data_IF_894247006123
#
_entry.id   IF_894247006123
#
_cell.length_a   1.000
_cell.length_b   1.000
_cell.length_c   1.000
_cell.angle_alpha   90.00
_cell.angle_beta   90.00
_cell.angle_gamma   90.00
#
_symmetry.space_group_name_H-M   'P 1'
#
loop_
_entity.id
_entity.type
_entity.pdbx_description
1 polymer ?
#
# COMPACT_ATOMS: atom_id res chain seq x y z
N UNK A 1 -9.05 -12.94 12.64
CA UNK A 1 -9.35 -12.38 11.91
C UNK A 1 -8.25 -11.12 11.93
N UNK A 2 -7.51 -10.24 10.85
CA UNK A 2 -6.58 -9.07 10.85
C UNK A 2 -7.27 -8.37 11.80
N UNK A 3 -6.68 -7.14 12.50
CA UNK A 3 -7.11 -6.33 13.08
C UNK A 3 -7.28 -5.04 12.26
N UNK A 4 -8.20 -3.72 12.75
CA UNK A 4 -8.27 -2.97 11.89
C UNK A 4 -7.84 -1.57 12.55
N UNK A 5 -7.10 -0.75 12.03
CA UNK A 5 -6.46 0.63 12.71
C UNK A 5 -6.73 1.73 11.81
N UNK A 6 -8.41 2.41 12.07
CA UNK A 6 -8.17 3.93 11.85
C UNK A 6 -6.89 4.49 11.50
N UNK A 7 -6.08 5.16 10.56
CA UNK A 7 -5.34 6.10 10.47
C UNK A 7 -5.23 6.37 9.21
N UNK A 8 -5.08 8.03 8.99
CA UNK A 8 -5.27 8.92 8.26
C UNK A 8 -3.49 9.82 8.24
N UNK A 9 -2.60 8.90 6.96
CA UNK A 9 -1.28 9.66 7.49
C UNK A 9 -0.70 10.73 6.68
N UNK A 10 -2.08 11.44 5.64
CA UNK A 10 -2.49 12.61 5.15
C UNK A 10 -1.53 13.73 6.59
N UNK A 11 -0.80 15.11 6.17
CA UNK A 11 -0.77 15.85 6.94
C UNK A 11 -1.87 16.87 7.36
N UNK A 12 -3.06 17.12 6.23
CA UNK A 12 -4.34 18.06 6.40
C UNK A 12 -5.13 17.02 6.69
N UNK A 13 -5.27 15.51 7.15
CA UNK A 13 -6.43 15.02 7.57
C UNK A 13 -7.28 14.88 6.47
N UNK A 14 -7.29 15.25 5.36
CA UNK A 14 -7.98 15.16 4.13
C UNK A 14 -8.01 13.73 3.17
N UNK A 15 -9.65 13.44 3.62
CA UNK A 15 -9.77 12.17 3.15
C UNK A 15 -9.69 12.20 1.31
N UNK A 16 -9.30 12.08 0.41
CA UNK A 16 -8.67 12.49 -0.57
C UNK A 16 -8.36 10.96 -1.40
N UNK A 17 -8.31 11.28 -2.46
CA UNK A 17 -8.06 9.91 -3.45
C UNK A 17 -6.31 9.50 -3.49
N UNK A 18 -5.85 9.70 -2.32
CA UNK A 18 -4.13 9.34 -2.27
C UNK A 18 -4.03 8.43 -1.46
N UNK A 19 -4.97 6.94 -1.58
CA UNK A 19 -4.45 5.93 -0.62
C UNK A 19 -3.13 5.34 -1.53
N UNK A 20 -2.61 5.18 -2.88
CA UNK A 20 -1.02 4.90 -2.82
C UNK A 20 0.15 5.57 -1.87
N UNK A 21 0.17 7.14 -1.93
CA UNK A 21 0.92 7.81 -0.93
C UNK A 21 0.86 7.56 0.42
N UNK A 22 -0.57 7.28 0.88
CA UNK A 22 -0.86 6.70 1.97
C UNK A 22 -0.49 5.72 2.62
N UNK A 23 -0.61 4.49 1.92
CA UNK A 23 0.02 3.01 1.96
C UNK A 23 1.84 2.97 1.69
N UNK A 24 2.05 3.79 1.01
CA UNK A 24 3.51 3.45 0.68
C UNK A 24 4.60 4.20 2.30
N UNK A 25 3.71 5.77 2.15
CA UNK A 25 4.13 6.24 4.01
C UNK A 25 4.04 5.35 5.31
N UNK A 26 3.26 4.36 5.06
CA UNK A 26 2.91 3.99 6.10
C UNK A 26 3.87 2.73 5.82
N UNK A 27 4.16 1.66 4.75
CA UNK A 27 4.70 0.45 4.62
C UNK A 27 6.09 0.93 4.82
N UNK A 28 6.68 2.18 4.30
CA UNK A 28 7.84 2.59 3.93
C UNK A 28 8.70 3.16 5.53
N UNK A 29 7.59 3.74 6.11
CA UNK A 29 8.06 4.46 7.45
C UNK A 29 8.80 5.64 7.05
N UNK A 30 8.24 6.33 5.81
CA UNK A 30 8.65 7.46 5.66
C UNK A 30 7.39 8.64 5.57
N UNK A 31 8.10 9.81 5.70
CA UNK A 31 6.84 10.91 5.71
C UNK A 31 6.11 10.92 4.55
N UNK A 32 4.23 11.42 4.63
CA UNK A 32 3.71 11.45 3.26
C UNK A 32 4.17 12.35 2.42
N UNK A 33 5.13 13.79 2.70
CA UNK A 33 5.43 14.68 1.53
C UNK A 33 6.53 14.25 0.84
N UNK A 34 7.75 13.41 1.45
CA UNK A 34 8.32 12.54 0.83
C UNK A 34 8.19 11.54 -0.21
N UNK A 35 6.84 10.87 0.12
CA UNK A 35 6.78 9.98 -0.63
C UNK A 35 5.97 10.45 -1.41
N UNK A 36 4.94 11.44 -1.54
CA UNK A 36 4.59 12.17 -2.76
C UNK A 36 5.35 12.55 -3.80
N UNK A 37 6.43 13.67 -2.83
CA UNK A 37 7.71 14.12 -4.11
C UNK A 37 8.42 12.81 -4.82
N UNK A 38 8.48 11.75 -4.08
CA UNK A 38 9.21 10.18 -5.07
C UNK A 38 7.66 9.63 -5.60
N UNK A 39 6.92 9.73 -5.78
CA UNK A 39 5.91 9.21 -6.27
C UNK A 39 5.94 10.09 -7.85
N UNK A 40 5.84 11.51 -7.54
CA UNK A 40 6.11 12.28 -9.05
C UNK A 40 6.90 12.13 -9.77
N UNK A 41 8.58 12.06 -9.14
CA UNK A 41 9.54 11.90 -9.90
C UNK A 41 9.21 10.83 -10.72
N UNK A 42 9.29 9.64 -9.98
CA UNK A 42 8.81 8.40 -10.68
C UNK A 42 7.75 8.24 -12.00
N UNK A 43 6.73 9.19 -11.40
CA UNK A 43 5.59 9.23 -12.76
C UNK A 43 6.71 10.40 -13.83
N UNK A 44 6.90 10.95 -13.53
CA UNK A 44 7.95 12.22 -14.02
C UNK A 44 9.19 11.13 -15.71
N UNK A 45 9.07 9.96 -14.72
CA UNK A 45 10.83 9.49 -15.31
C UNK A 45 9.38 8.32 -16.41
N UNK A 46 8.85 7.70 -15.90
CA UNK A 46 8.18 6.58 -16.54
C UNK A 46 7.44 7.45 -17.73
N UNK A 47 7.44 8.60 -17.61
CA UNK A 47 6.17 9.80 -18.43
C UNK A 47 5.03 9.34 -18.65
N UNK A 48 4.24 9.18 -17.08
CA UNK A 48 2.90 8.87 -16.61
C UNK A 48 2.61 10.63 -16.43
N UNK A 49 1.20 10.54 -17.06
CA UNK A 49 0.62 11.90 -16.79
C UNK A 49 0.05 11.97 -15.06
N UNK A 50 -0.40 10.82 -14.73
CA UNK A 50 -0.54 10.18 -13.39
C UNK A 50 -0.24 9.20 -12.68
N UNK A 51 -0.33 8.85 -11.35
CA UNK A 51 0.02 7.99 -10.36
C UNK A 51 -0.76 6.78 -11.61
N UNK A 52 -0.43 6.38 -11.86
CA UNK A 52 -1.24 5.01 -12.70
C UNK A 52 -0.46 3.67 -12.24
N UNK A 53 -1.47 2.65 -12.19
CA UNK A 53 -0.77 1.58 -11.45
C UNK A 53 0.85 0.60 -11.48
N UNK A 54 0.87 0.95 -13.11
CA UNK A 54 2.43 0.59 -13.56
C UNK A 54 3.06 1.41 -12.58
N UNK A 55 2.96 2.65 -12.62
CA UNK A 55 3.63 3.48 -11.84
C UNK A 55 4.28 3.42 -10.83
N UNK A 56 3.08 2.97 -9.72
CA UNK A 56 3.48 3.10 -8.25
C UNK A 56 4.22 1.08 -8.19
N UNK A 57 3.80 0.41 -9.42
CA UNK A 57 4.43 -1.20 -9.15
C UNK A 57 5.53 -1.27 -8.80
N UNK A 58 6.53 -0.08 -10.24
CA UNK A 58 7.59 0.42 -10.50
C UNK A 58 8.25 0.90 -9.20
N UNK A 59 7.72 1.97 -8.69
CA UNK A 59 7.81 2.15 -7.33
C UNK A 59 7.88 0.99 -6.28
N UNK A 60 7.31 0.73 -6.04
CA UNK A 60 7.19 -0.57 -5.34
C UNK A 60 8.33 -1.56 -5.12
N UNK A 61 8.12 -2.23 -6.23
CA UNK A 61 9.59 -2.99 -6.74
C UNK A 61 10.55 -2.30 -6.73
N UNK A 62 11.15 -1.67 -7.36
CA UNK A 62 12.31 -0.61 -7.95
C UNK A 62 12.89 0.43 -6.65
N UNK A 63 11.94 0.70 -6.00
CA UNK A 63 12.41 2.02 -5.02
C UNK A 63 12.75 1.49 -3.87
N UNK A 64 11.35 0.84 -3.29
CA UNK A 64 11.14 -0.13 -2.70
C UNK A 64 11.75 -1.58 -2.09
N UNK A 65 11.78 -2.17 -3.00
CA UNK A 65 12.29 -3.68 -3.19
C UNK A 65 11.28 -4.43 -2.99
N UNK A 66 10.24 -3.97 -2.55
CA UNK A 66 8.94 -4.74 -2.43
C UNK A 66 9.24 -6.72 -3.15
N UNK A 67 8.96 -7.02 -2.43
CA UNK A 67 9.02 -8.91 -2.85
C UNK A 67 7.37 -9.19 -3.33
N UNK A 68 7.05 -9.54 -4.48
CA UNK A 68 5.54 -9.92 -4.40
C UNK A 68 4.80 -11.05 -4.03
N UNK A 69 4.36 -11.15 -3.50
CA UNK A 69 3.76 -12.69 -2.92
C UNK A 69 2.66 -13.07 -3.63
N UNK A 70 2.17 -14.14 -3.15
CA UNK A 70 1.05 -15.09 -3.88
C UNK A 70 -0.13 -14.73 -2.85
N UNK A 71 -1.57 -14.07 -3.77
CA UNK A 71 -2.65 -13.87 -3.15
C UNK A 71 -3.59 -14.19 -3.56
N UNK A 72 -3.96 -15.23 -4.64
CA UNK A 72 -4.82 -15.52 -5.16
C UNK A 72 -6.09 -16.17 -4.56
N UNK A 73 -7.10 -15.69 -4.88
CA UNK A 73 -8.37 -15.69 -4.15
C UNK A 73 -8.74 -15.43 -2.89
N UNK A 74 -7.39 -14.45 -2.62
CA UNK A 74 -7.36 -14.16 -1.00
C UNK A 74 -8.42 -12.82 -1.01
N UNK A 75 -9.30 -12.91 0.44
CA UNK A 75 -9.38 -11.44 1.35
C UNK A 75 -7.79 -10.94 1.84
N UNK A 76 -8.07 -10.09 2.27
CA UNK A 76 -6.73 -9.13 3.07
C UNK A 76 -6.95 -9.80 4.62
N UNK A 77 -8.51 -10.62 4.51
CA UNK A 77 -8.12 -11.52 6.22
C UNK A 77 -7.34 -12.42 6.03
N UNK A 78 -7.64 -13.22 4.82
CA UNK A 78 -7.20 -14.59 4.16
C UNK A 78 -5.32 -14.55 4.30
N UNK A 79 -4.75 -13.28 3.75
CA UNK A 79 -4.02 -13.22 3.60
C UNK A 79 -3.13 -12.58 4.82
N UNK A 80 -3.92 -12.15 5.61
CA UNK A 80 -3.25 -11.83 7.53
C UNK A 80 -2.68 -13.25 8.03
N UNK A 81 -3.87 -13.89 8.11
CA UNK A 81 -3.65 -15.34 8.38
C UNK A 81 -2.23 -16.18 8.08
N UNK A 82 -2.26 -15.80 6.97
CA UNK A 82 -1.32 -16.65 5.98
C UNK A 82 0.43 -15.90 6.25
N UNK A 83 0.45 -14.54 6.86
CA UNK A 83 1.57 -13.97 7.01
C UNK A 83 1.15 -12.74 7.84
N UNK A 84 0.81 -13.43 9.79
CA UNK A 84 0.76 -12.46 10.57
C UNK A 84 1.50 -11.58 11.13
N UNK A 85 3.07 -11.51 10.60
CA UNK A 85 4.24 -10.50 10.47
C UNK A 85 4.79 -10.25 9.55
N UNK A 86 5.19 -9.06 9.91
CA UNK A 86 5.91 -8.09 8.62
C UNK A 86 4.85 -6.95 7.75
N UNK A 87 5.54 -6.23 7.06
CA UNK A 87 4.90 -5.15 6.37
C UNK A 87 4.34 -5.65 5.07
N UNK A 88 3.31 -5.27 3.86
CA UNK A 88 2.62 -5.51 3.44
C UNK A 88 2.32 -4.74 2.90
N UNK A 89 2.20 -4.26 1.38
CA UNK A 89 1.32 -3.45 0.40
C UNK A 89 0.19 -4.69 -0.04
N UNK A 90 -0.82 -4.22 0.42
CA UNK A 90 -1.84 -4.90 -0.71
C UNK A 90 -2.63 -3.97 -1.93
N UNK A 91 -2.38 -4.23 -2.98
CA UNK A 91 -3.81 -4.01 -3.90
C UNK A 91 -4.69 -4.65 -3.99
N UNK A 92 -5.94 -4.01 -3.97
CA UNK A 92 -7.30 -4.60 -4.63
C UNK A 92 -7.96 -3.56 -5.64
N UNK A 93 -9.05 -3.82 -6.25
CA UNK A 93 -9.33 -2.96 -7.45
C UNK A 93 -10.03 -1.67 -7.13
N UNK A 94 -9.15 -0.73 -7.48
CA UNK A 94 -9.30 0.79 -7.35
C UNK A 94 -8.93 1.70 -6.06
N UNK A 95 -8.09 0.24 -5.24
CA UNK A 95 -7.38 1.20 -4.10
C UNK A 95 -6.35 -0.33 -3.68
N UNK A 96 -5.23 0.90 -2.64
CA UNK A 96 -4.06 0.19 -2.03
C UNK A 96 -3.94 0.24 -0.49
N UNK A 97 -3.44 -0.28 0.40
CA UNK A 97 -3.49 -0.54 1.65
C UNK A 97 -2.24 -1.36 2.24
N UNK A 98 -2.11 -0.78 3.28
CA UNK A 98 -0.96 -1.58 4.12
C UNK A 98 -1.07 -2.21 5.57
N UNK A 99 -0.60 -3.26 5.38
CA UNK A 99 -1.30 -5.18 6.82
C UNK A 99 0.34 -4.75 7.23
N UNK A 100 0.25 -4.38 8.59
CA UNK A 100 1.30 -4.81 9.21
C UNK A 100 1.36 -5.29 10.81
N UNK A 101 2.17 -6.66 10.67
CA UNK A 101 1.86 -7.23 11.93
C UNK A 101 0.55 -7.28 12.06
N UNK A 102 -0.47 -7.97 11.50
CA UNK A 102 -1.51 -8.80 11.42
C UNK A 102 -2.40 -7.75 11.48
N UNK A 103 -2.12 -5.70 11.33
CA UNK A 103 -3.26 -5.03 11.25
C UNK A 103 -3.11 -4.10 10.06
N UNK A 104 -4.59 -4.23 9.37
CA UNK A 104 -5.05 -2.96 8.56
C UNK A 104 -4.99 -1.61 9.04
N UNK A 105 -3.73 -1.10 8.62
CA UNK A 105 -3.96 0.59 8.71
C UNK A 105 -4.69 1.10 7.55
N UNK A 106 -5.77 2.11 7.38
CA UNK A 106 -6.68 2.60 6.38
C UNK A 106 -7.67 3.51 7.01
N UNK A 107 -8.11 4.27 6.55
CA UNK A 107 -9.00 5.54 6.53
C UNK A 107 -10.54 4.50 6.70
N UNK A 108 -10.78 2.95 5.93
CA UNK A 108 -11.74 2.25 5.53
C UNK A 108 -11.46 0.70 6.18
N UNK A 109 -12.34 0.27 6.75
CA UNK A 109 -12.08 -0.82 6.89
C UNK A 109 -12.46 -2.38 5.49
N UNK A 110 -11.21 -2.30 4.68
CA UNK A 110 -11.44 -3.14 3.59
C UNK A 110 -10.54 -4.76 3.42
N UNK A 111 -11.18 -4.90 5.09
CA UNK A 111 -10.34 -6.31 5.49
C UNK A 111 -10.98 -7.83 4.85
N UNK A 112 -12.10 -7.34 4.21
CA UNK A 112 -13.16 -8.65 3.59
C UNK A 112 -13.27 -8.30 1.94
N UNK A 113 -12.35 -7.51 1.61
CA UNK A 113 -12.18 -7.21 0.19
C UNK A 113 -11.23 -8.73 -0.25
N UNK A 114 -11.31 -8.72 -1.24
CA UNK A 114 -10.04 -9.60 -2.08
C UNK A 114 -9.11 -8.75 -2.84
N UNK A 115 -7.75 -9.47 -2.63
CA UNK A 115 -6.52 -8.74 -3.11
C UNK A 115 -6.38 -9.41 -4.84
N UNK A 116 -5.60 -8.12 -5.56
CA UNK A 116 -4.98 -8.71 -6.76
C UNK A 116 -4.01 -8.79 -6.74
N UNK A 117 -3.05 -8.03 -5.89
CA UNK A 117 -1.70 -8.04 -5.50
C UNK A 117 -0.97 -7.93 -4.09
N UNK A 118 -0.01 -8.26 -4.01
CA UNK A 118 0.81 -8.61 -2.73
C UNK A 118 2.15 -8.24 -2.61
N UNK A 119 2.95 -7.02 -1.90
CA UNK A 119 4.49 -7.08 -1.79
C UNK A 119 4.67 -7.26 -0.47
N UNK A 120 5.85 -8.02 0.15
CA UNK A 120 6.32 -8.30 1.42
C UNK A 120 7.46 -6.76 1.31
N UNK A 121 7.06 -6.33 1.99
CA UNK A 121 7.80 -4.95 2.50
C UNK A 121 9.28 -4.87 3.38
N UNK A 122 10.75 -4.64 3.07
CA UNK A 122 11.19 -4.94 3.96
C UNK A 122 12.16 -4.07 4.38
N UNK A 123 11.61 -3.53 5.51
CA UNK A 123 11.86 -2.25 6.19
C UNK A 123 13.62 -2.10 7.10
#
# INVERSE_FOLDING_TARGET
MARFQYLNVNPNNQKRNDCVTRAISLASGLPYPTIRKKLRHTAKLLDCEKLCVSCYEFFIREVLGGVPKNCEGMTINDFAELHPYGTYLLRMDGHITTLIDFTLYDIFDCREHFITNAWHINN
#
